data_IF_621892085229
#
_entry.id   IF_621892085229
#
_cell.length_a   1.000
_cell.length_b   1.000
_cell.length_c   1.000
_cell.angle_alpha   90.00
_cell.angle_beta   90.00
_cell.angle_gamma   90.00
#
_symmetry.space_group_name_H-M   'P 1'
#
loop_
_entity.id
_entity.type
_entity.pdbx_description
1 polymer ?
#
# COMPACT_ATOMS: atom_id res chain seq x y z
N UNK A 1 -6.00 1.67 -6.62
CA UNK A 1 -6.13 1.41 -7.92
C UNK A 1 -7.76 1.45 -7.92
N UNK A 2 -8.78 0.23 -6.76
CA UNK A 2 -10.19 0.85 -7.01
C UNK A 2 -10.80 2.19 -6.64
N UNK A 3 -10.15 2.71 -5.82
CA UNK A 3 -10.35 4.02 -5.66
C UNK A 3 -10.82 5.14 -6.90
N UNK A 4 -9.17 5.01 -7.65
CA UNK A 4 -9.64 5.96 -8.52
C UNK A 4 -10.51 5.39 -10.20
N UNK A 5 -10.84 4.22 -9.91
CA UNK A 5 -11.72 3.90 -10.70
C UNK A 5 -13.35 3.97 -10.44
N UNK A 6 -13.66 3.36 -8.95
CA UNK A 6 -14.58 4.24 -8.95
C UNK A 6 -14.83 6.06 -9.00
N UNK A 7 -14.23 6.82 -8.31
CA UNK A 7 -14.12 8.16 -8.75
C UNK A 7 -14.20 8.41 -10.42
N UNK A 8 -13.07 7.84 -11.28
CA UNK A 8 -13.41 7.88 -12.68
C UNK A 8 -14.91 7.56 -12.87
N UNK A 9 -15.56 6.37 -12.89
CA UNK A 9 -16.53 6.04 -13.16
C UNK A 9 -17.91 7.08 -12.80
N UNK A 10 -17.17 7.40 -11.31
CA UNK A 10 -18.87 8.60 -11.19
C UNK A 10 -18.36 10.19 -11.65
N UNK A 11 -17.47 10.62 -12.85
CA UNK A 11 -17.18 11.65 -13.25
C UNK A 11 -16.63 12.51 -11.81
N UNK A 12 -15.99 11.50 -10.99
CA UNK A 12 -15.80 13.12 -9.42
C UNK A 12 -14.27 12.60 -9.56
N UNK A 13 -13.34 13.59 -10.38
CA UNK A 13 -12.18 13.76 -10.69
C UNK A 13 -11.40 15.06 -9.92
N UNK A 14 -11.86 15.12 -8.48
CA UNK A 14 -11.40 16.20 -7.45
C UNK A 14 -9.98 16.29 -6.80
N UNK A 15 -10.26 16.83 -6.21
CA UNK A 15 -8.22 16.90 -5.08
C UNK A 15 -8.20 15.73 -5.00
N UNK A 16 -8.67 14.99 -4.43
CA UNK A 16 -8.65 13.79 -3.64
C UNK A 16 -8.33 12.51 -5.04
N UNK A 17 -9.03 12.22 -5.70
CA UNK A 17 -8.43 11.56 -7.20
C UNK A 17 -7.47 11.87 -7.10
N UNK A 18 -7.49 13.68 -7.70
CA UNK A 18 -5.56 14.19 -8.01
C UNK A 18 -4.69 13.90 -7.41
N UNK A 19 -4.72 13.72 -5.95
CA UNK A 19 -3.77 13.23 -5.04
C UNK A 19 -3.45 12.08 -5.55
N UNK A 20 -4.21 11.38 -5.13
CA UNK A 20 -3.97 9.77 -5.05
C UNK A 20 -3.38 9.16 -6.41
N UNK A 21 -4.11 9.55 -7.64
CA UNK A 21 -3.37 9.60 -9.00
C UNK A 21 -2.00 10.17 -8.82
N UNK A 22 -1.93 11.29 -8.85
CA UNK A 22 -0.14 11.78 -8.77
C UNK A 22 0.28 11.02 -7.48
N UNK A 23 0.35 10.47 -6.35
CA UNK A 23 1.00 9.62 -5.53
C UNK A 23 1.42 8.34 -6.06
N UNK A 24 0.19 7.63 -6.86
CA UNK A 24 0.68 6.35 -7.59
C UNK A 24 1.66 6.69 -8.86
N UNK A 25 1.66 7.32 -9.55
CA UNK A 25 2.17 7.41 -10.40
C UNK A 25 3.67 7.97 -9.92
N UNK A 26 4.11 9.11 -8.78
CA UNK A 26 5.12 8.97 -8.20
C UNK A 26 5.77 7.99 -7.94
N UNK A 27 5.34 7.44 -6.85
CA UNK A 27 5.34 5.90 -6.41
C UNK A 27 6.17 4.83 -7.64
N UNK A 28 5.38 4.72 -8.97
CA UNK A 28 5.33 3.81 -9.76
C UNK A 28 6.48 4.34 -10.19
N UNK A 29 6.94 5.95 -10.65
CA UNK A 29 8.42 6.21 -11.10
C UNK A 29 9.79 6.00 -10.45
N UNK A 30 9.59 6.26 -9.04
CA UNK A 30 10.61 5.81 -7.94
C UNK A 30 10.58 4.12 -7.97
N UNK A 31 9.76 3.18 -8.32
CA UNK A 31 10.13 2.06 -8.76
C UNK A 31 10.43 1.36 -10.10
N UNK A 32 10.24 2.07 -10.49
CA UNK A 32 11.01 1.59 -11.96
C UNK A 32 12.47 1.58 -12.26
N UNK A 33 12.72 2.93 -11.33
CA UNK A 33 14.54 3.42 -11.34
C UNK A 33 14.98 2.22 -10.08
N UNK A 34 14.65 2.18 -8.68
CA UNK A 34 14.74 1.33 -7.56
C UNK A 34 14.59 -0.10 -7.18
N UNK A 35 13.24 -0.01 -7.80
CA UNK A 35 12.76 -1.53 -7.26
C UNK A 35 12.85 -2.44 -7.89
N UNK A 36 13.46 -4.24 -7.39
CA UNK A 36 13.27 -4.77 -8.01
C UNK A 36 12.20 -5.82 -7.45
N UNK A 37 12.27 -7.17 -8.38
CA UNK A 37 11.61 -8.10 -7.61
C UNK A 37 11.98 -8.71 -6.49
N UNK A 38 11.55 -9.41 -5.26
CA UNK A 38 12.05 -9.58 -4.32
C UNK A 38 13.24 -11.28 -4.53
N UNK A 39 12.69 -12.13 -5.39
CA UNK A 39 13.83 -12.92 -5.69
C UNK A 39 14.77 -12.50 -6.32
N UNK A 40 15.25 -11.70 -6.80
CA UNK A 40 16.35 -11.47 -6.99
C UNK A 40 17.85 -10.50 -6.32
N UNK A 41 17.15 -10.68 -5.29
CA UNK A 41 17.76 -10.17 -3.77
C UNK A 41 17.47 -11.29 -2.92
N UNK A 42 17.49 -12.47 -3.53
CA UNK A 42 17.77 -13.95 -2.78
C UNK A 42 18.27 -13.96 -1.49
N UNK A 43 19.64 -13.57 -1.31
CA UNK A 43 20.42 -13.90 -0.36
C UNK A 43 20.39 -12.68 0.81
N UNK A 44 19.39 -11.71 0.86
CA UNK A 44 18.68 -10.68 1.80
C UNK A 44 17.60 -11.15 2.39
N UNK A 45 17.03 -12.06 1.96
CA UNK A 45 15.77 -12.49 2.09
C UNK A 45 16.02 -13.59 3.22
N UNK A 46 16.01 -13.99 5.07
CA UNK A 46 15.85 -14.92 5.48
C UNK A 46 15.33 -16.26 5.60
N UNK A 47 14.26 -16.10 4.48
CA UNK A 47 13.58 -17.36 3.96
C UNK A 47 13.21 -17.26 2.74
N UNK A 48 13.37 -17.60 1.39
CA UNK A 48 13.36 -17.59 0.35
C UNK A 48 12.19 -18.43 -0.30
N UNK A 49 11.02 -18.41 0.53
CA UNK A 49 9.19 -18.74 0.83
C UNK A 49 9.07 -18.78 -1.32
N UNK A 50 7.89 -19.56 -1.53
CA UNK A 50 7.09 -19.56 -2.68
C UNK A 50 6.20 -18.29 -2.18
N UNK A 51 5.98 -17.49 -1.11
CA UNK A 51 4.99 -16.30 -0.85
C UNK A 51 5.92 -15.05 -1.28
N UNK A 52 7.54 -15.39 -1.44
CA UNK A 52 7.83 -14.30 -2.14
C UNK A 52 8.08 -13.92 -3.77
N UNK A 53 7.84 -15.01 -4.78
CA UNK A 53 7.73 -15.03 -5.61
C UNK A 53 5.94 -14.15 -6.20
N UNK A 54 5.08 -15.04 -5.10
CA UNK A 54 3.74 -14.50 -4.97
C UNK A 54 3.63 -13.06 -4.76
N UNK A 55 3.97 -12.44 -3.96
CA UNK A 55 4.38 -11.00 -3.85
C UNK A 55 5.21 -9.98 -4.59
N UNK A 56 5.74 -10.65 -5.35
CA UNK A 56 6.50 -10.19 -6.43
C UNK A 56 5.13 -9.48 -7.97
N UNK A 57 4.35 -10.48 -8.18
CA UNK A 57 3.01 -10.23 -8.47
C UNK A 57 2.20 -8.87 -8.22
N UNK A 58 2.09 -8.73 -6.66
CA UNK A 58 1.91 -7.29 -6.31
C UNK A 58 2.67 -6.32 -6.71
N UNK A 59 3.76 -6.29 -6.69
CA UNK A 59 4.39 -5.49 -7.17
C UNK A 59 4.34 -4.47 -8.12
N UNK A 60 3.88 -6.29 -9.39
CA UNK A 60 3.88 -5.86 -10.62
C UNK A 60 2.29 -4.75 -11.27
N UNK A 61 1.60 -5.54 -10.54
CA UNK A 61 0.18 -5.11 -10.18
C UNK A 61 -0.11 -3.25 -9.58
N UNK A 62 1.10 -2.52 -9.37
CA UNK A 62 1.44 -1.51 -8.94
C UNK A 62 1.87 -0.81 -10.33
N UNK A 63 2.58 -1.15 -11.02
CA UNK A 63 2.92 -0.60 -12.25
C UNK A 63 1.93 -1.06 -13.17
N UNK A 64 0.87 -1.84 -13.32
CA UNK A 64 -0.07 -1.97 -14.19
C UNK A 64 -0.60 -0.82 -13.49
N UNK A 65 -1.45 -1.00 -12.51
CA UNK A 65 -2.42 0.25 -12.40
C UNK A 65 -1.52 1.65 -12.51
N UNK A 66 -0.80 2.03 -12.15
CA UNK A 66 -0.31 3.06 -12.58
C UNK A 66 -0.19 3.67 -14.28
N UNK A 67 0.05 2.48 -15.29
CA UNK A 67 0.38 3.11 -16.88
C UNK A 67 -1.35 3.31 -16.81
N UNK A 68 -1.98 2.65 -16.04
CA UNK A 68 -3.32 3.50 -16.60
C UNK A 68 -3.28 5.05 -16.55
N UNK A 69 -2.63 5.45 -15.73
CA UNK A 69 -3.01 6.91 -15.33
C UNK A 69 -1.94 7.58 -16.22
N UNK A 70 -0.52 7.01 -16.58
CA UNK A 70 0.44 7.55 -17.42
C UNK A 70 -0.04 7.72 -18.80
N UNK A 71 0.75 8.44 -19.52
CA UNK A 71 0.48 8.76 -20.92
C UNK A 71 1.78 8.75 -21.93
N UNK A 72 1.90 8.58 -23.35
CA UNK A 72 3.07 8.58 -23.96
C UNK A 72 4.16 7.65 -23.62
N UNK A 73 5.59 7.70 -23.59
CA UNK A 73 6.32 7.00 -23.42
C UNK A 73 6.71 6.51 -21.67
N UNK A 74 6.45 6.86 -20.71
CA UNK A 74 6.08 6.51 -19.51
C UNK A 74 4.92 5.61 -19.44
N UNK A 75 4.11 5.70 -19.78
CA UNK A 75 2.93 4.61 -19.98
C UNK A 75 3.01 3.27 -20.56
N UNK A 76 4.33 3.64 -21.34
CA UNK A 76 5.03 1.85 -22.11
C UNK A 76 6.08 1.48 -21.44
N UNK A 77 7.03 2.34 -20.79
CA UNK A 77 7.53 1.67 -19.90
C UNK A 77 7.15 0.90 -18.36
N UNK A 78 5.89 1.67 -18.11
CA UNK A 78 5.46 1.44 -17.14
C UNK A 78 4.68 -0.18 -17.66
N UNK A 79 4.01 -0.72 -18.64
CA UNK A 79 3.53 -2.02 -19.23
C UNK A 79 4.92 -2.96 -19.67
N UNK A 80 5.64 -2.44 -20.03
CA UNK A 80 6.66 -3.47 -20.12
C UNK A 80 7.52 -3.55 -18.91
N UNK A 81 7.55 -3.10 -18.01
CA UNK A 81 8.24 -3.11 -17.08
C UNK A 81 7.22 -4.24 -16.05
N UNK A 82 5.95 -4.04 -15.99
CA UNK A 82 5.12 -4.46 -14.92
C UNK A 82 4.76 -6.09 -15.99
N UNK A 83 4.77 -6.31 -17.01
CA UNK A 83 4.67 -7.29 -18.01
C UNK A 83 6.27 -8.61 -17.61
N UNK A 84 7.08 -7.72 -17.80
CA UNK A 84 8.50 -8.50 -17.65
C UNK A 84 8.28 -8.72 -15.59
N UNK A 85 8.47 -8.03 -14.53
CA UNK A 85 7.87 -8.65 -13.32
C UNK A 85 6.78 -9.86 -13.37
N UNK A 86 5.85 -9.15 -13.94
CA UNK A 86 4.71 -10.73 -13.93
C UNK A 86 5.19 -12.14 -14.30
N UNK A 87 6.05 -12.11 -15.50
CA UNK A 87 6.24 -12.93 -16.09
C UNK A 87 7.72 -13.99 -15.49
N UNK A 88 8.47 -12.70 -14.34
CA UNK A 88 9.72 -13.22 -13.21
C UNK A 88 9.05 -14.20 -12.51
N UNK A 89 7.91 -13.27 -11.81
CA UNK A 89 7.16 -13.96 -10.51
C UNK A 89 6.41 -14.90 -11.18
N UNK A 90 5.64 -15.27 -12.18
CA UNK A 90 5.42 -17.03 -12.49
C UNK A 90 6.60 -17.37 -12.49
N UNK A 91 7.63 -17.19 -13.27
CA UNK A 91 8.45 -18.22 -13.33
C UNK A 91 9.34 -18.74 -12.21
N UNK A 92 9.30 -17.74 -11.23
CA UNK A 92 10.11 -17.98 -9.93
C UNK A 92 8.93 -18.82 -9.15
N UNK A 93 7.59 -18.56 -8.96
CA UNK A 93 6.77 -19.44 -8.27
C UNK A 93 6.65 -20.81 -8.67
N UNK A 94 6.84 -21.27 -9.79
CA UNK A 94 6.83 -22.44 -10.65
C UNK A 94 8.19 -23.30 -10.63
N UNK A 95 8.93 -22.78 -10.09
CA UNK A 95 10.38 -23.23 -9.65
C UNK A 95 10.10 -24.09 -8.19
N UNK A 96 9.72 -23.87 -7.37
CA UNK A 96 9.58 -24.16 -6.25
C UNK A 96 8.78 -25.61 -6.61
N UNK A 97 8.92 -26.41 -5.27
CA UNK A 97 8.45 -27.76 -5.24
C UNK A 97 6.91 -27.59 -5.21
N UNK A 98 6.29 -26.94 -4.24
CA UNK A 98 5.15 -26.58 -3.64
C UNK A 98 5.00 -25.34 -3.47
N UNK A 99 4.61 -24.97 -5.08
CA UNK A 99 3.64 -23.70 -5.34
C UNK A 99 2.49 -23.36 -4.62
N UNK A 100 1.81 -24.30 -4.54
CA UNK A 100 0.54 -23.80 -4.12
C UNK A 100 -0.35 -24.23 -2.61
N UNK A 101 0.34 -23.46 -1.64
CA UNK A 101 0.15 -23.28 -0.39
C UNK A 101 -0.97 -22.15 -0.34
N UNK A 102 -1.88 -22.25 1.05
CA UNK A 102 -2.80 -21.37 1.18
C UNK A 102 -2.66 -20.13 0.63
N UNK A 103 -1.25 -19.33 1.88
CA UNK A 103 -1.26 -17.81 1.27
C UNK A 103 -0.55 -17.77 0.20
N UNK A 104 -0.05 -18.36 -0.48
CA UNK A 104 0.58 -18.11 -2.01
C UNK A 104 -0.93 -18.27 -2.20
N UNK A 105 -1.29 -19.37 -3.06
CA UNK A 105 -3.02 -19.09 -3.32
C UNK A 105 -3.64 -17.69 -3.18
N UNK A 106 -3.62 -17.53 -2.07
CA UNK A 106 -4.07 -16.03 -1.85
C UNK A 106 -4.01 -14.55 -2.61
N UNK A 107 -2.42 -14.87 -2.24
CA UNK A 107 -2.03 -14.04 -3.35
C UNK A 107 -1.86 -14.30 -4.71
N UNK A 108 -2.01 -15.16 -5.20
CA UNK A 108 -1.94 -15.14 -6.29
C UNK A 108 -3.45 -15.00 -7.03
N UNK A 109 -4.29 -15.34 -6.61
CA UNK A 109 -5.66 -15.21 -6.46
C UNK A 109 -6.10 -13.74 -6.81
N UNK A 110 -5.56 -13.34 -5.84
CA UNK A 110 -5.84 -11.69 -5.60
C UNK A 110 -5.40 -10.62 -6.85
N UNK A 111 -3.42 -10.72 -6.70
CA UNK A 111 -2.84 -10.25 -7.84
C UNK A 111 -2.97 -10.39 -8.66
N UNK A 112 -2.79 -11.52 -9.24
CA UNK A 112 -2.65 -12.07 -10.74
C UNK A 112 -3.88 -11.50 -11.55
N UNK A 113 -4.86 -11.64 -10.85
CA UNK A 113 -6.16 -11.48 -11.39
C UNK A 113 -6.66 -9.95 -11.78
N UNK A 114 -6.46 -9.24 -10.40
CA UNK A 114 -6.01 -7.88 -10.17
C UNK A 114 -5.14 -7.01 -11.69
N UNK A 115 -3.94 -7.94 -11.86
CA UNK A 115 -2.85 -7.12 -12.73
C UNK A 115 -3.66 -7.71 -14.49
N UNK A 116 -4.09 -8.75 -14.51
CA UNK A 116 -4.91 -9.37 -15.88
C UNK A 116 -5.87 -8.04 -16.02
N UNK A 117 -7.10 -7.41 -15.03
CA UNK A 117 -7.72 -6.80 -14.97
C UNK A 117 -6.90 -5.49 -15.12
N UNK A 118 -6.01 -4.87 -15.20
CA UNK A 118 -5.11 -3.44 -15.60
C UNK A 118 -5.04 -4.19 -16.88
N UNK A 119 -3.93 -4.77 -16.83
CA UNK A 119 -3.67 -5.13 -18.26
C UNK A 119 -4.67 -4.76 -19.36
N UNK A 120 -6.07 -4.70 -19.26
CA UNK A 120 -7.41 -5.12 -20.16
C UNK A 120 -7.77 -3.85 -19.81
N UNK A 121 -7.97 -3.24 -19.32
CA UNK A 121 -8.62 -2.16 -19.20
C UNK A 121 -8.58 -0.92 -19.63
N UNK A 122 -8.95 0.09 -20.18
CA UNK A 122 -9.10 1.05 -20.37
C UNK A 122 -8.51 2.53 -19.72
N UNK A 123 -7.48 3.53 -20.27
CA UNK A 123 -6.80 4.41 -19.08
C UNK A 123 -8.04 4.56 -17.99
N UNK A 124 -7.10 5.50 -17.27
CA UNK A 124 -8.22 6.40 -16.32
C UNK A 124 -7.96 7.35 -16.67
N UNK A 125 -8.55 8.67 -16.67
CA UNK A 125 -8.46 10.07 -16.87
C UNK A 125 -7.08 10.58 -15.89
N UNK A 126 -6.12 11.04 -16.79
CA UNK A 126 -5.32 11.68 -16.14
C UNK A 126 -5.46 12.79 -15.04
N UNK A 127 -4.68 12.81 -13.80
CA UNK A 127 -4.63 13.61 -12.59
C UNK A 127 -4.91 15.15 -13.42
N UNK A 128 -5.99 16.48 -12.75
CA UNK A 128 -6.18 17.47 -13.44
C UNK A 128 -4.88 17.94 -13.36
N UNK A 129 -4.47 18.86 -13.90
CA UNK A 129 -2.84 19.98 -14.12
C UNK A 129 -2.73 20.83 -12.58
N UNK A 130 -3.70 21.17 -12.17
CA UNK A 130 -3.87 21.92 -10.70
C UNK A 130 -2.84 20.76 -9.46
N UNK A 131 -2.23 21.32 -9.15
CA UNK A 131 -1.90 20.51 -7.74
C UNK A 131 -2.54 20.55 -6.95
N UNK A 132 -2.58 19.45 -6.43
CA UNK A 132 -3.28 19.42 -5.12
C UNK A 132 -2.67 19.71 -3.64
N UNK A 133 -3.54 20.76 -2.93
CA UNK A 133 -2.76 21.59 -1.85
C UNK A 133 -2.43 20.53 -0.84
N UNK A 134 -1.26 19.30 -0.83
CA UNK A 134 -1.19 18.83 -0.07
C UNK A 134 -0.23 19.22 1.31
N UNK A 135 -0.63 18.93 2.26
CA UNK A 135 -0.07 19.22 4.13
C UNK A 135 1.30 19.21 3.65
N UNK A 136 2.34 20.02 4.42
CA UNK A 136 3.73 19.61 4.64
C UNK A 136 4.48 18.30 4.68
N UNK A 137 5.16 17.65 4.81
CA UNK A 137 5.62 16.59 5.65
C UNK A 137 5.81 16.35 6.72
N UNK A 138 4.99 15.84 7.59
CA UNK A 138 5.18 15.88 9.28
C UNK A 138 5.83 14.79 9.38
N UNK A 139 6.77 14.54 10.45
CA UNK A 139 7.16 13.46 10.59
C UNK A 139 6.61 12.62 11.64
N UNK A 140 6.26 11.74 11.16
CA UNK A 140 5.26 10.65 12.57
C UNK A 140 6.06 10.32 13.68
N UNK A 141 5.03 10.88 14.50
CA UNK A 141 4.93 10.69 15.37
C UNK A 141 3.74 9.51 16.57
N UNK A 142 4.83 8.40 16.99
CA UNK A 142 3.83 7.50 17.15
C UNK A 142 2.95 7.71 18.36
N UNK A 143 1.69 6.95 18.71
CA UNK A 143 0.71 7.38 19.20
C UNK A 143 1.46 7.89 21.12
N UNK A 144 2.29 6.61 20.91
CA UNK A 144 3.15 6.58 22.57
C UNK A 144 3.87 8.56 22.77
N UNK A 145 4.20 8.73 21.39
CA UNK A 145 4.96 9.99 21.90
C UNK A 145 3.97 11.11 21.91
N UNK A 146 2.40 11.31 20.76
CA UNK A 146 1.80 11.85 21.28
C UNK A 146 0.94 12.10 22.73
N UNK A 147 0.35 10.58 22.89
CA UNK A 147 0.45 11.23 24.39
C UNK A 147 1.53 11.80 25.35
N UNK A 148 2.75 11.22 25.30
CA UNK A 148 3.66 11.47 26.37
C UNK A 148 4.10 13.36 26.14
N UNK A 149 3.45 14.04 24.75
CA UNK A 149 3.60 15.23 24.48
C UNK A 149 2.08 15.98 25.56
N UNK A 150 1.04 15.22 25.08
CA UNK A 150 -0.48 15.71 25.44
C UNK A 150 0.24 15.75 27.39
N UNK A 151 0.68 14.86 27.78
CA UNK A 151 0.59 14.91 29.32
C UNK A 151 1.41 16.33 29.81
N UNK A 152 2.16 16.77 28.94
CA UNK A 152 3.28 17.51 29.62
C UNK A 152 2.45 19.19 29.51
N UNK A 153 1.19 19.20 28.88
CA UNK A 153 0.36 19.82 29.09
C UNK A 153 -0.82 19.91 30.33
N UNK A 154 -1.08 21.30 30.70
CA UNK A 154 -2.21 20.45 31.92
C UNK A 154 -3.16 20.21 31.37
N UNK A 155 -3.89 20.68 30.27
CA UNK A 155 -4.83 20.06 29.41
C UNK A 155 -5.31 18.81 28.91
N UNK A 156 -3.82 18.21 28.62
CA UNK A 156 -3.85 17.55 27.93
C UNK A 156 -3.79 16.31 28.83
N UNK A 157 -3.13 16.28 30.45
CA UNK A 157 -3.19 15.74 31.78
C UNK A 157 -5.20 15.81 32.06
N UNK A 158 -5.81 17.05 31.81
CA UNK A 158 -6.97 16.85 32.20
C UNK A 158 -7.99 15.98 31.26
N UNK A 159 -7.57 16.39 29.95
CA UNK A 159 -8.21 15.34 28.95
C UNK A 159 -7.67 13.40 29.12
N UNK A 160 -6.93 12.98 29.15
CA UNK A 160 -6.53 11.74 29.56
C UNK A 160 -6.98 11.39 31.01
N UNK A 161 -7.06 12.61 31.73
CA UNK A 161 -8.07 11.49 33.39
C UNK A 161 -9.43 11.70 32.85
N UNK A 162 -10.14 12.79 31.96
CA UNK A 162 -11.67 12.95 31.61
C UNK A 162 -11.78 11.55 30.69
N UNK A 163 -10.73 11.20 30.17
CA UNK A 163 -10.94 9.63 29.01
C UNK A 163 -10.87 8.49 30.23
N UNK A 164 -9.78 8.41 30.79
CA UNK A 164 -9.79 7.40 31.96
C UNK A 164 -11.07 7.21 32.70
N UNK A 165 -11.88 8.27 33.16
CA UNK A 165 -13.27 8.03 34.48
C UNK A 165 -13.77 8.24 33.11
N UNK A 166 -14.27 7.85 31.89
CA UNK A 166 -15.04 7.53 30.72
C UNK A 166 -15.85 5.55 31.18
N UNK A 167 -16.79 5.16 31.00
CA UNK A 167 -17.02 4.28 32.01
C UNK A 167 -16.17 2.92 31.20
N UNK A 168 -16.53 2.53 29.92
CA UNK A 168 -15.83 2.19 29.11
C UNK A 168 -14.37 1.25 29.48
N UNK A 169 -13.83 2.65 29.57
CA UNK A 169 -12.43 2.93 29.94
C UNK A 169 -12.01 2.21 30.75
N UNK A 170 -12.76 2.73 32.59
CA UNK A 170 -12.44 2.40 33.47
C UNK A 170 -12.27 1.04 33.38
N UNK A 171 -13.66 0.34 32.78
CA UNK A 171 -13.64 -1.17 32.95
C UNK A 171 -11.99 -1.87 31.86
N UNK A 172 -11.79 -1.27 31.14
CA UNK A 172 -10.35 -1.88 30.11
C UNK A 172 -9.26 -1.35 31.09
N UNK A 173 -9.14 -0.63 31.93
CA UNK A 173 -8.49 -0.10 33.03
C UNK A 173 -7.89 -1.45 33.72
N UNK A 174 -8.77 -1.37 34.39
CA UNK A 174 -8.55 -2.51 35.91
C UNK A 174 -8.98 -3.85 34.94
N UNK A 175 -8.91 -4.17 33.85
CA UNK A 175 -8.95 -5.59 33.19
C UNK A 175 -7.43 -5.44 32.68
N UNK A 176 -6.56 -4.44 32.48
CA UNK A 176 -5.66 -4.13 32.49
C UNK A 176 -4.39 -4.34 33.58
N UNK A 177 -4.76 -4.09 34.64
CA UNK A 177 -3.83 -3.73 35.82
C UNK A 177 -4.12 -5.46 36.21
N UNK A 178 -5.66 -5.92 36.24
CA UNK A 178 -5.66 -7.55 36.64
C UNK A 178 -5.09 -8.12 35.91
N UNK A 179 -4.70 -7.73 34.81
CA UNK A 179 -3.49 -8.84 33.58
C UNK A 179 -2.18 -8.81 34.02
N UNK A 180 -1.72 -7.75 34.66
CA UNK A 180 -0.56 -7.62 35.20
C UNK A 180 0.11 -7.74 36.61
N UNK A 181 -1.15 -7.85 37.31
CA UNK A 181 -0.74 -8.35 38.60
C UNK A 181 -1.07 -9.93 38.93
N UNK A 182 -1.28 -10.89 37.80
CA UNK A 182 -1.52 -12.22 37.24
C UNK A 182 -0.05 -12.28 36.35
#
# INVERSE_FOLDING_TARGET
>A
ARYLQLKDAWDQCDEAYAYVARSLLHYARWMLEHERPFLERRDELEYPTEVWAAQSLRQADVLWAASRLAEGELRERLRERAKAWTEQAWRDLYAFECPVNARTSAVVLTAALRGACHRDAPPLKPPPDEEPVSPPPEPFLSQRTRVKLALRRPAGCITALVRALYPPNLIRLLNLVRRWRN
#
